data_IF_881156039459
#
_entry.id   IF_881156039459
#
_cell.length_a   1.000
_cell.length_b   1.000
_cell.length_c   1.000
_cell.angle_alpha   90.00
_cell.angle_beta   90.00
_cell.angle_gamma   90.00
#
_symmetry.space_group_name_H-M   'P 1'
#
loop_
_entity.id
_entity.type
_entity.pdbx_description
1 polymer ?
#
# COMPACT_ATOMS: atom_id res chain seq x y z
N UNK A 1 18.76 93.58 -4.75
CA UNK A 1 19.17 92.33 -4.44
C UNK A 1 18.78 92.11 -2.92
N UNK A 2 17.88 91.27 -2.78
CA UNK A 2 17.38 91.24 -0.94
C UNK A 2 17.94 89.45 -0.94
N UNK A 3 18.10 90.58 0.50
CA UNK A 3 18.91 89.08 1.54
C UNK A 3 17.78 87.97 2.16
N UNK A 4 18.01 86.81 1.50
CA UNK A 4 16.45 86.25 2.58
C UNK A 4 16.89 86.00 4.03
N UNK A 5 16.37 85.99 4.97
CA UNK A 5 16.68 84.60 6.23
C UNK A 5 17.00 83.38 6.67
N UNK A 6 17.78 82.98 7.19
CA UNK A 6 18.00 81.69 7.52
C UNK A 6 16.92 81.65 8.66
N UNK A 7 15.94 80.06 8.45
CA UNK A 7 15.10 79.32 9.11
C UNK A 7 15.91 78.26 10.30
N UNK A 8 16.15 78.64 11.85
CA UNK A 8 16.56 78.06 12.37
C UNK A 8 15.58 76.63 12.77
N UNK A 9 16.51 75.61 12.43
CA UNK A 9 15.75 73.87 12.72
C UNK A 9 15.34 73.46 14.39
N UNK A 10 15.07 73.82 15.18
CA UNK A 10 15.09 73.18 16.38
C UNK A 10 14.86 71.60 15.76
N UNK A 11 15.27 70.98 16.88
CA UNK A 11 15.80 69.65 17.07
C UNK A 11 13.87 68.99 16.86
N UNK A 12 14.06 67.65 15.96
CA UNK A 12 12.47 66.77 15.92
C UNK A 12 12.25 65.90 17.37
N UNK A 13 11.16 65.91 17.42
CA UNK A 13 10.62 65.05 18.75
C UNK A 13 11.24 63.55 18.54
N UNK A 14 11.35 63.16 19.40
CA UNK A 14 12.08 62.32 19.40
C UNK A 14 10.61 60.78 19.39
N UNK A 15 10.80 59.64 18.58
CA UNK A 15 9.47 59.12 18.91
C UNK A 15 9.24 58.55 20.21
N UNK A 16 8.01 58.00 20.48
CA UNK A 16 8.14 57.13 21.93
C UNK A 16 8.56 55.53 21.76
N UNK A 17 9.37 55.14 23.17
CA UNK A 17 9.54 53.75 23.23
C UNK A 17 8.76 52.43 22.97
N UNK A 18 9.03 51.90 22.15
CA UNK A 18 8.30 50.45 21.82
C UNK A 18 7.81 49.69 22.97
N UNK A 19 6.26 49.79 23.28
CA UNK A 19 5.51 49.31 24.25
C UNK A 19 6.04 47.49 24.33
N UNK A 20 6.14 47.08 25.41
CA UNK A 20 6.70 45.46 25.18
C UNK A 20 5.05 44.52 25.39
N UNK A 21 4.03 45.38 24.71
CA UNK A 21 2.52 43.97 24.58
C UNK A 21 2.39 43.85 23.42
N UNK A 22 3.30 44.06 22.14
CA UNK A 22 3.26 43.34 20.90
C UNK A 22 4.00 42.37 20.81
N UNK A 23 4.51 42.17 21.47
CA UNK A 23 6.03 40.57 21.65
C UNK A 23 5.37 39.46 21.81
N UNK A 24 4.22 39.35 22.80
CA UNK A 24 3.37 38.14 22.84
C UNK A 24 2.49 37.63 22.52
N UNK A 25 1.97 38.34 21.29
CA UNK A 25 0.99 37.96 20.51
C UNK A 25 2.06 37.49 19.03
N UNK A 26 3.02 37.62 18.64
CA UNK A 26 3.58 37.12 17.84
C UNK A 26 4.28 35.80 17.78
N UNK A 27 4.55 35.69 19.37
CA UNK A 27 5.16 34.51 19.36
C UNK A 27 4.37 33.20 19.64
N UNK A 28 2.78 33.16 19.83
CA UNK A 28 1.77 32.24 19.47
C UNK A 28 1.48 32.14 18.80
N UNK A 29 1.54 33.03 17.82
CA UNK A 29 0.95 33.26 16.47
C UNK A 29 2.05 32.27 15.27
N UNK A 30 3.26 32.29 15.82
CA UNK A 30 4.53 31.87 15.03
C UNK A 30 5.03 30.74 15.84
N UNK A 31 4.65 30.11 17.11
CA UNK A 31 4.43 28.93 17.18
C UNK A 31 3.50 28.05 16.59
N UNK A 32 2.18 28.25 16.38
CA UNK A 32 1.12 27.98 15.56
C UNK A 32 1.15 27.76 14.49
N UNK A 33 2.11 28.66 13.71
CA UNK A 33 2.00 28.34 12.46
C UNK A 33 3.13 27.73 11.76
N UNK A 34 4.15 27.33 12.81
CA UNK A 34 5.17 26.28 12.86
C UNK A 34 4.55 25.24 13.02
N UNK A 35 4.08 24.81 14.16
CA UNK A 35 2.90 23.51 14.41
C UNK A 35 2.26 23.04 13.01
N UNK A 36 2.04 23.78 12.72
CA UNK A 36 0.87 23.94 11.36
C UNK A 36 1.61 23.33 10.40
N UNK A 37 2.58 23.89 9.97
CA UNK A 37 3.92 23.52 8.89
C UNK A 37 4.25 22.86 9.03
N UNK A 38 4.78 22.63 10.16
CA UNK A 38 5.36 21.22 10.49
C UNK A 38 4.28 19.39 10.54
N UNK A 39 3.36 19.54 11.03
CA UNK A 39 1.87 18.88 10.96
C UNK A 39 1.65 18.16 9.61
N UNK A 40 1.72 19.62 8.62
CA UNK A 40 1.52 19.34 7.09
C UNK A 40 2.65 18.95 6.49
N UNK A 41 3.78 19.61 7.25
CA UNK A 41 4.98 18.26 6.14
C UNK A 41 5.07 17.01 6.57
N UNK A 42 4.35 16.64 8.17
CA UNK A 42 4.40 15.26 8.10
C UNK A 42 3.19 13.79 7.42
N UNK A 43 2.52 15.03 7.53
CA UNK A 43 1.47 14.21 6.78
C UNK A 43 2.10 14.29 5.32
N UNK A 44 2.45 15.08 4.35
CA UNK A 44 2.89 15.27 3.27
C UNK A 44 3.79 14.17 2.88
N UNK A 45 4.93 14.05 3.78
CA UNK A 45 5.93 13.00 3.78
C UNK A 45 5.08 11.64 4.35
N UNK A 46 4.32 11.70 4.86
CA UNK A 46 3.90 10.29 5.01
C UNK A 46 2.73 9.36 4.17
N UNK A 47 1.69 10.76 3.36
CA UNK A 47 1.55 10.52 2.37
C UNK A 47 2.49 10.26 0.95
N UNK A 48 3.74 10.94 0.70
CA UNK A 48 4.50 10.56 -0.60
C UNK A 48 5.16 9.15 0.57
N UNK A 49 5.37 8.92 1.32
CA UNK A 49 5.90 7.60 1.62
C UNK A 49 5.27 6.54 1.40
N UNK A 50 3.75 6.11 1.29
CA UNK A 50 2.61 5.52 0.64
C UNK A 50 2.65 5.32 -0.47
N UNK A 51 3.04 5.79 -1.88
CA UNK A 51 3.49 6.11 -2.73
C UNK A 51 5.04 5.68 -3.29
N UNK A 52 5.63 5.46 -2.55
CA UNK A 52 7.11 5.40 -2.91
C UNK A 52 7.37 3.80 -2.97
N UNK A 53 6.57 2.91 -2.33
CA UNK A 53 6.70 1.46 -2.39
C UNK A 53 5.94 0.60 -3.96
N UNK A 54 4.90 1.36 -4.69
CA UNK A 54 4.64 0.99 -5.67
C UNK A 54 5.43 1.70 -7.04
N UNK A 55 6.28 3.23 -6.06
CA UNK A 55 7.19 3.50 -7.25
C UNK A 55 8.67 2.14 -7.40
N UNK A 56 8.96 1.99 -6.56
CA UNK A 56 9.90 0.94 -6.52
C UNK A 56 9.41 0.10 -7.69
N UNK A 57 8.34 -1.35 -6.91
CA UNK A 57 8.06 -1.89 -7.45
C UNK A 57 7.87 -1.98 -9.09
N UNK A 58 7.33 -0.38 -9.75
CA UNK A 58 7.35 -0.20 -11.15
C UNK A 58 9.00 0.04 -11.60
N UNK A 59 9.70 0.29 -10.88
CA UNK A 59 11.34 0.72 -11.15
C UNK A 59 11.68 -0.86 -11.55
N UNK A 60 11.76 -1.90 -10.71
CA UNK A 60 11.83 -3.24 -10.30
C UNK A 60 11.36 -3.80 -11.57
N UNK A 61 9.72 -3.76 -11.84
CA UNK A 61 9.47 -4.46 -12.84
C UNK A 61 9.76 -3.86 -14.45
N UNK A 62 9.56 -2.46 -14.20
CA UNK A 62 10.76 -1.71 -15.95
C UNK A 62 11.72 -2.32 -16.10
N UNK A 63 12.87 -2.21 -14.96
CA UNK A 63 14.77 -3.26 -15.19
C UNK A 63 14.08 -4.54 -15.75
N UNK A 64 12.92 -5.35 -15.41
CA UNK A 64 12.85 -6.61 -15.34
C UNK A 64 12.45 -6.92 -17.19
N UNK A 65 11.57 -6.14 -17.41
CA UNK A 65 10.26 -6.10 -18.45
C UNK A 65 11.21 -5.52 -19.53
N UNK A 66 12.30 -4.49 -19.16
CA UNK A 66 12.77 -4.04 -20.17
C UNK A 66 12.76 -4.34 -21.68
N UNK A 67 13.83 -5.80 -21.46
CA UNK A 67 14.19 -5.97 -23.20
C UNK A 67 12.62 -7.15 -23.88
N UNK A 68 11.71 -7.05 -22.95
CA UNK A 68 10.34 -7.48 -23.32
C UNK A 68 9.68 -6.61 -24.17
N UNK A 69 10.20 -5.34 -23.24
CA UNK A 69 9.73 -3.82 -24.31
C UNK A 69 10.23 -3.82 -25.29
N UNK A 70 11.70 -3.97 -25.53
CA UNK A 70 12.64 -3.50 -26.12
C UNK A 70 12.38 -4.27 -27.72
N UNK A 71 11.67 -5.10 -27.47
CA UNK A 71 11.11 -6.98 -28.62
C UNK A 71 10.01 -6.11 -29.19
N UNK A 72 9.31 -5.10 -28.48
CA UNK A 72 7.79 -5.07 -29.06
C UNK A 72 7.66 -3.45 -29.82
N UNK A 73 8.61 -2.53 -28.94
CA UNK A 73 9.52 -1.47 -29.89
C UNK A 73 9.80 -1.83 -31.36
N UNK A 74 10.76 -2.55 -31.38
CA UNK A 74 11.04 -2.93 -32.84
C UNK A 74 10.11 -4.07 -33.66
N UNK A 75 9.24 -4.40 -33.01
CA UNK A 75 7.78 -5.24 -33.70
C UNK A 75 6.99 -4.29 -34.40
N UNK A 76 6.63 -3.34 -33.40
CA UNK A 76 5.78 -1.85 -33.33
C UNK A 76 6.29 -1.07 -34.18
N UNK A 77 7.81 -1.25 -34.59
CA UNK A 77 8.00 0.17 -35.88
C UNK A 77 8.46 1.31 -35.08
N UNK A 78 8.78 1.17 -33.91
CA UNK A 78 9.72 2.13 -32.94
C UNK A 78 8.38 3.15 -32.32
N UNK A 79 7.63 2.84 -32.49
CA UNK A 79 6.65 2.95 -31.12
C UNK A 79 6.26 2.76 -29.80
N UNK A 80 7.13 3.80 -29.10
CA UNK A 80 7.06 3.72 -27.68
C UNK A 80 5.66 3.40 -27.00
N UNK A 81 5.01 4.22 -27.33
CA UNK A 81 3.95 3.82 -26.14
C UNK A 81 3.02 2.89 -26.52
N UNK A 82 2.85 2.74 -27.79
CA UNK A 82 2.06 1.22 -27.86
C UNK A 82 3.05 0.11 -27.52
N UNK A 83 4.28 -0.06 -27.38
CA UNK A 83 4.76 -1.32 -27.01
C UNK A 83 5.50 -0.75 -25.42
N UNK A 84 5.28 -0.04 -24.63
CA UNK A 84 5.09 0.00 -23.19
C UNK A 84 3.71 -0.38 -23.07
N UNK A 85 2.43 0.02 -23.53
CA UNK A 85 0.86 -0.54 -23.51
C UNK A 85 0.78 -2.30 -23.23
N UNK A 86 1.35 -2.85 -24.62
CA UNK A 86 1.57 -3.95 -24.65
C UNK A 86 2.63 -4.78 -23.68
N UNK A 87 3.41 -4.05 -23.01
CA UNK A 87 4.42 -4.92 -22.17
C UNK A 87 3.80 -4.56 -20.92
N UNK A 88 3.00 -3.64 -20.78
CA UNK A 88 1.83 -3.66 -19.51
C UNK A 88 0.57 -5.05 -19.63
N UNK A 89 -0.03 -4.95 -20.97
CA UNK A 89 -1.08 -5.72 -21.06
C UNK A 89 0.12 -7.19 -20.63
N UNK A 90 1.32 -7.60 -20.72
CA UNK A 90 1.76 -9.11 -20.91
C UNK A 90 1.57 -9.21 -19.43
N UNK A 91 2.37 -7.86 -18.67
CA UNK A 91 2.48 -7.92 -17.32
C UNK A 91 1.38 -7.99 -16.08
N UNK A 92 -0.07 -7.58 -16.84
CA UNK A 92 -1.06 -7.48 -16.36
C UNK A 92 -1.55 -9.29 -16.50
N UNK A 93 -1.93 -9.84 -17.55
CA UNK A 93 -1.88 -11.14 -17.70
C UNK A 93 -0.88 -12.11 -16.95
N UNK A 94 0.18 -11.63 -16.79
CA UNK A 94 1.12 -12.47 -15.94
C UNK A 94 1.00 -12.68 -14.06
N UNK A 95 0.53 -11.36 -13.74
CA UNK A 95 0.56 -11.19 -12.42
C UNK A 95 -1.06 -11.23 -12.35
N UNK A 96 -1.78 -10.72 -13.29
CA UNK A 96 -3.49 -10.70 -12.26
C UNK A 96 -4.27 -12.12 -12.19
N UNK A 97 -3.85 -12.94 -13.96
CA UNK A 97 -3.94 -13.93 -14.08
C UNK A 97 -3.80 -14.97 -12.64
N UNK A 98 -2.99 -15.50 -12.45
CA UNK A 98 -2.37 -15.68 -11.29
C UNK A 98 -2.99 -15.73 -9.87
N UNK A 99 -3.20 -14.74 -9.61
CA UNK A 99 -4.07 -13.98 -8.39
C UNK A 99 -5.65 -14.28 -8.86
N UNK A 100 -6.42 -13.90 -9.82
CA UNK A 100 -7.52 -14.22 -9.67
C UNK A 100 -8.07 -15.85 -9.95
N UNK A 101 -7.12 -16.67 -10.40
CA UNK A 101 -7.23 -18.38 -10.45
C UNK A 101 -7.19 -18.50 -8.67
N UNK A 102 -6.48 -18.23 -8.33
CA UNK A 102 -5.56 -18.47 -6.74
C UNK A 102 -7.22 -18.22 -6.21
N UNK A 103 -7.59 -17.25 -5.93
CA UNK A 103 -9.37 -16.21 -5.62
C UNK A 103 -10.30 -17.34 -6.23
N UNK A 104 -10.31 -17.87 -7.19
CA UNK A 104 -11.10 -18.34 -7.46
C UNK A 104 -11.22 -19.95 -6.81
N UNK A 105 -9.98 -20.58 -6.47
CA UNK A 105 -9.82 -21.83 -5.97
C UNK A 105 -9.93 -21.69 -4.45
N UNK A 106 -9.47 -20.44 -3.88
CA UNK A 106 -9.91 -20.29 -2.51
C UNK A 106 -11.33 -20.41 -2.37
N UNK A 107 -11.89 -19.60 -3.01
CA UNK A 107 -14.12 -19.29 -2.74
C UNK A 107 -13.90 -20.15 -3.67
N UNK A 108 -13.82 -21.93 -4.06
CA UNK A 108 -14.47 -22.83 -4.46
C UNK A 108 -14.35 -23.77 -3.31
N UNK A 109 -13.13 -23.89 -2.88
CA UNK A 109 -12.80 -24.65 -1.25
C UNK A 109 -13.90 -23.93 0.09
N UNK A 110 -13.33 -22.77 -0.16
CA UNK A 110 -14.60 -22.22 1.14
C UNK A 110 -16.29 -22.40 0.99
N UNK A 111 -16.24 -22.71 -0.38
CA UNK A 111 -18.15 -22.78 -0.78
C UNK A 111 -18.16 -24.18 -0.43
N UNK A 112 -17.09 -25.25 -0.84
CA UNK A 112 -17.43 -26.39 -0.59
C UNK A 112 -17.00 -26.33 0.86
N UNK A 113 -16.28 -26.14 1.65
CA UNK A 113 -16.47 -26.19 2.91
C UNK A 113 -17.92 -26.18 3.57
N UNK A 114 -18.27 -24.58 3.06
CA UNK A 114 -19.72 -24.36 3.28
C UNK A 114 -20.62 -25.69 3.47
N UNK A 115 -20.65 -26.13 2.02
CA UNK A 115 -21.66 -27.08 1.33
C UNK A 115 -21.64 -28.12 2.50
N UNK A 116 -19.79 -29.19 3.33
CA UNK A 116 -19.85 -29.70 3.85
C UNK A 116 -20.43 -29.61 5.10
N UNK A 117 -20.20 -28.41 5.72
CA UNK A 117 -20.66 -28.09 7.16
C UNK A 117 -21.92 -28.31 7.19
N UNK A 118 -22.74 -27.23 5.95
CA UNK A 118 -24.52 -27.58 5.61
C UNK A 118 -25.12 -28.94 5.58
N UNK A 119 -24.87 -29.78 4.64
CA UNK A 119 -25.34 -30.71 4.18
C UNK A 119 -24.62 -31.74 5.17
N UNK A 120 -23.70 -31.96 6.30
CA UNK A 120 -23.36 -32.46 7.44
C UNK A 120 -22.27 -34.00 6.75
N UNK A 121 -21.80 -33.34 5.73
CA UNK A 121 -20.93 -34.13 5.02
C UNK A 121 -19.50 -34.14 5.76
N UNK A 122 -19.10 -32.99 6.46
CA UNK A 122 -18.21 -33.17 7.37
C UNK A 122 -18.67 -34.52 8.44
N UNK A 123 -18.62 -35.75 8.02
CA UNK A 123 -18.85 -37.31 8.59
C UNK A 123 -18.84 -37.09 10.13
N UNK A 124 -19.86 -36.17 10.78
CA UNK A 124 -20.50 -36.18 12.35
C UNK A 124 -21.45 -37.11 12.42
N UNK A 125 -21.42 -38.27 11.76
CA UNK A 125 -22.38 -39.58 12.00
C UNK A 125 -21.20 -40.15 12.42
N UNK A 126 -19.92 -40.60 12.10
CA UNK A 126 -19.16 -41.23 12.98
C UNK A 126 -18.94 -41.01 14.01
N UNK A 127 -18.28 -39.87 14.46
CA UNK A 127 -18.29 -39.32 15.99
C UNK A 127 -19.97 -38.94 16.86
N UNK A 128 -21.00 -38.42 16.14
CA UNK A 128 -21.91 -38.88 17.28
C UNK A 128 -22.82 -39.43 17.15
N UNK A 129 -22.75 -40.52 15.70
CA UNK A 129 -23.24 -41.19 15.93
C UNK A 129 -22.84 -42.52 17.07
N UNK A 130 -21.39 -42.57 16.48
CA UNK A 130 -20.79 -43.25 18.10
C UNK A 130 -20.83 -42.79 18.98
N UNK A 131 -20.83 -41.61 19.55
CA UNK A 131 -21.67 -40.71 21.23
C UNK A 131 -23.15 -41.05 21.18
N UNK A 132 -24.36 -40.69 19.87
CA UNK A 132 -25.38 -41.61 20.31
C UNK A 132 -25.47 -42.67 20.57
N UNK A 133 -24.82 -44.22 19.78
CA UNK A 133 -25.00 -45.46 20.16
C UNK A 133 -24.26 -45.51 21.40
N UNK A 134 -23.39 -44.71 22.39
CA UNK A 134 -23.00 -44.57 23.26
C UNK A 134 -23.70 -44.03 24.82
N UNK A 135 -24.76 -43.33 23.97
CA UNK A 135 -25.48 -42.59 24.74
C UNK A 135 -26.58 -43.24 25.46
N UNK A 136 -27.08 -44.04 25.67
CA UNK A 136 -28.00 -44.88 26.39
C UNK A 136 -27.20 -45.70 27.37
N UNK A 137 -25.67 -46.10 27.67
CA UNK A 137 -24.91 -46.06 28.78
C UNK A 137 -24.05 -44.55 29.08
N UNK A 138 -23.91 -43.81 28.73
CA UNK A 138 -23.36 -42.51 29.14
C UNK A 138 -24.90 -41.02 29.85
N UNK A 139 -25.78 -41.57 29.28
CA UNK A 139 -26.56 -40.63 29.74
C UNK A 139 -27.30 -40.73 31.24
N UNK A 140 -27.34 -42.03 31.67
CA UNK A 140 -27.11 -42.21 33.47
C UNK A 140 -25.86 -41.53 34.43
N UNK A 141 -24.87 -41.63 33.65
CA UNK A 141 -24.04 -40.62 34.00
C UNK A 141 -23.57 -39.59 33.99
N UNK A 142 -23.82 -38.74 32.47
CA UNK A 142 -23.63 -37.53 32.28
C UNK A 142 -25.00 -36.50 33.33
N UNK A 143 -26.07 -37.26 33.66
CA UNK A 143 -27.29 -36.53 33.96
C UNK A 143 -26.54 -36.26 35.65
N UNK A 144 -25.49 -36.99 36.03
CA UNK A 144 -25.31 -36.82 37.35
C UNK A 144 -24.19 -35.75 37.45
N UNK A 145 -23.88 -35.45 36.30
CA UNK A 145 -22.23 -34.69 35.73
C UNK A 145 -23.45 -32.63 35.66
N UNK A 146 -24.43 -33.02 35.16
CA UNK A 146 -25.77 -31.87 35.13
C UNK A 146 -25.02 -30.81 33.92
N UNK A 147 -24.17 -31.91 32.77
CA UNK A 147 -23.85 -31.54 31.36
C UNK A 147 -25.04 -31.67 30.17
N UNK A 148 -25.77 -30.60 30.14
CA UNK A 148 -27.20 -30.23 29.31
C UNK A 148 -27.12 -30.25 27.58
N UNK A 149 -27.38 -31.36 27.34
CA UNK A 149 -26.97 -31.53 25.61
C UNK A 149 -27.55 -30.03 25.16
N UNK A 150 -28.45 -29.13 25.60
CA UNK A 150 -29.13 -27.97 24.66
C UNK A 150 -27.94 -26.76 25.42
N UNK A 151 -27.00 -26.85 26.19
CA UNK A 151 -26.36 -25.99 26.78
C UNK A 151 -25.02 -26.31 25.88
N UNK A 152 -24.74 -27.45 25.08
CA UNK A 152 -23.56 -27.55 24.09
C UNK A 152 -24.10 -26.93 22.69
N UNK A 153 -25.12 -26.98 22.18
CA UNK A 153 -25.86 -26.46 21.14
C UNK A 153 -26.38 -24.99 21.01
N UNK A 154 -26.06 -24.52 22.48
CA UNK A 154 -26.36 -22.76 22.40
C UNK A 154 -24.92 -22.51 22.92
N UNK A 155 -23.79 -23.27 23.15
CA UNK A 155 -22.34 -22.70 23.18
C UNK A 155 -22.26 -22.69 21.55
N UNK A 156 -22.43 -23.84 21.05
CA UNK A 156 -22.13 -24.42 19.38
C UNK A 156 -22.69 -22.76 18.70
N UNK A 157 -24.03 -23.15 18.48
CA UNK A 157 -24.44 -21.76 17.93
C UNK A 157 -24.08 -20.36 18.39
N UNK A 158 -24.16 -20.20 19.53
CA UNK A 158 -22.72 -19.04 20.15
C UNK A 158 -22.27 -19.03 19.52
N UNK A 159 -20.82 -19.67 19.68
CA UNK A 159 -19.75 -19.78 18.65
C UNK A 159 -19.58 -19.68 17.29
N UNK A 160 -20.56 -20.06 16.27
CA UNK A 160 -20.77 -19.78 15.41
C UNK A 160 -21.44 -18.79 14.56
N UNK A 161 -22.16 -17.99 15.89
CA UNK A 161 -21.93 -16.57 15.51
C UNK A 161 -20.98 -15.68 15.59
N UNK A 162 -20.64 -16.25 16.54
CA UNK A 162 -19.44 -15.13 16.75
C UNK A 162 -17.77 -15.21 16.10
N UNK A 163 -18.05 -16.40 15.33
CA UNK A 163 -17.20 -16.57 13.89
C UNK A 163 -17.68 -15.99 12.86
N UNK A 164 -18.97 -15.92 12.50
CA UNK A 164 -19.46 -15.23 11.44
C UNK A 164 -19.36 -13.67 11.40
N UNK A 165 -19.84 -13.12 12.67
CA UNK A 165 -19.56 -11.91 13.05
C UNK A 165 -17.84 -11.35 13.02
N UNK A 166 -16.87 -12.07 13.16
CA UNK A 166 -15.90 -12.25 13.17
C UNK A 166 -15.54 -11.61 11.77
N UNK A 167 -15.52 -12.72 10.65
CA UNK A 167 -15.63 -12.97 9.57
C UNK A 167 -16.23 -11.64 9.02
N UNK A 168 -17.57 -11.30 9.33
CA UNK A 168 -18.06 -10.68 8.49
C UNK A 168 -17.21 -9.12 9.09
N UNK A 169 -17.26 -8.90 9.51
CA UNK A 169 -16.59 -7.49 10.05
C UNK A 169 -14.58 -7.31 9.69
N UNK A 170 -14.21 -8.66 9.29
CA UNK A 170 -12.93 -8.67 8.92
C UNK A 170 -13.30 -8.59 7.30
N UNK A 171 -14.30 -8.85 6.53
CA UNK A 171 -14.64 -8.92 5.11
C UNK A 171 -15.37 -7.34 4.90
N UNK A 172 -15.23 -6.56 5.60
CA UNK A 172 -15.29 -5.13 5.28
C UNK A 172 -13.55 -4.82 5.32
N UNK A 173 -13.10 -4.88 6.06
CA UNK A 173 -11.24 -4.57 6.02
C UNK A 173 -10.29 -5.10 4.96
N UNK A 174 -11.34 -6.53 4.74
CA UNK A 174 -10.60 -6.74 3.67
C UNK A 174 -10.80 -6.42 2.43
N UNK A 175 -12.33 -6.22 1.88
CA UNK A 175 -12.60 -5.29 1.34
C UNK A 175 -11.70 -3.67 0.71
N UNK A 176 -11.47 -3.20 2.09
CA UNK A 176 -10.99 -1.88 2.13
C UNK A 176 -9.19 -2.17 1.64
N UNK A 177 -8.31 -2.88 2.26
CA UNK A 177 -7.58 -3.26 1.94
C UNK A 177 -7.17 -4.00 0.20
N UNK A 178 -8.31 -4.82 -0.17
CA UNK A 178 -8.05 -4.42 -1.57
C UNK A 178 -8.42 -3.75 -2.31
N UNK A 179 -9.13 -2.82 -2.18
CA UNK A 179 -8.84 -1.22 -2.54
C UNK A 179 -7.72 -0.38 -2.57
N UNK A 180 -7.48 -0.37 -1.40
CA UNK A 180 -6.16 0.14 -1.30
C UNK A 180 -5.21 -0.55 -2.37
N UNK A 181 -4.64 -1.68 -2.37
CA UNK A 181 -4.12 -2.61 -3.35
C UNK A 181 -4.40 -2.20 -4.61
N UNK A 182 -5.61 -2.30 -5.21
CA UNK A 182 -5.75 -2.05 -6.48
C UNK A 182 -5.51 -0.74 -6.64
N UNK A 183 -5.89 0.32 -5.95
CA UNK A 183 -5.41 1.87 -6.61
C UNK A 183 -3.86 1.70 -6.27
N UNK A 184 -3.02 1.44 -5.54
CA UNK A 184 -1.61 1.32 -5.37
C UNK A 184 -0.98 0.42 -6.85
N UNK A 185 -2.16 -0.65 -7.58
CA UNK A 185 -1.75 -1.40 -8.38
C UNK A 185 -1.70 -0.56 -9.49
N UNK A 186 -3.03 -0.15 -9.60
CA UNK A 186 -2.98 1.07 -11.10
C UNK A 186 -2.41 2.30 -11.25
N UNK A 187 -1.97 3.12 -9.60
CA UNK A 187 -0.48 3.72 -9.80
C UNK A 187 0.72 3.14 -10.15
N UNK A 188 0.83 2.03 -9.50
CA UNK A 188 2.38 1.21 -9.89
C UNK A 188 2.54 0.71 -11.26
N UNK A 189 1.42 0.34 -12.24
CA UNK A 189 1.15 0.19 -13.70
C UNK A 189 1.04 1.67 -14.26
N UNK A 190 0.95 2.63 -13.78
CA UNK A 190 0.81 3.98 -14.49
C UNK A 190 2.47 4.72 -14.54
N UNK A 191 3.07 4.17 -13.18
CA UNK A 191 4.42 4.51 -13.12
C UNK A 191 5.62 3.62 -14.13
N UNK A 192 5.22 2.24 -14.05
CA UNK A 192 5.99 1.36 -14.93
C UNK A 192 5.36 1.67 -16.39
N UNK A 193 4.39 2.09 -17.16
CA UNK A 193 4.15 2.78 -17.94
C UNK A 193 5.17 3.46 -18.46
N UNK A 194 5.19 4.91 -17.57
CA UNK A 194 5.76 5.97 -17.74
C UNK A 194 7.46 5.72 -17.75
N UNK A 195 7.87 4.42 -17.03
CA UNK A 195 9.04 4.16 -16.91
C UNK A 195 9.41 3.80 -18.32
N UNK A 196 8.84 2.85 -18.57
CA UNK A 196 8.77 1.94 -20.11
C UNK A 196 9.29 2.41 -20.91
N UNK A 197 8.02 4.07 -21.11
CA UNK A 197 8.00 4.55 -22.27
C UNK A 197 9.53 5.74 -21.85
N UNK A 198 9.55 6.26 -21.30
CA UNK A 198 10.36 7.83 -21.07
C UNK A 198 11.74 7.26 -20.07
N UNK A 199 11.94 6.16 -19.54
CA UNK A 199 12.98 5.59 -18.42
C UNK A 199 14.22 6.29 -19.36
N UNK A 200 14.54 6.25 -20.16
CA UNK A 200 15.67 6.94 -20.80
C UNK A 200 15.95 9.18 -20.25
N UNK A 201 15.09 9.30 -20.13
CA UNK A 201 15.01 10.67 -20.59
C UNK A 201 14.57 11.18 -18.94
N UNK A 202 13.96 10.13 -18.06
CA UNK A 202 14.04 10.15 -16.63
C UNK A 202 15.24 10.31 -15.47
N UNK A 203 15.78 8.70 -16.06
CA UNK A 203 17.31 8.44 -15.22
C UNK A 203 18.11 9.77 -16.28
N UNK A 204 18.05 9.73 -17.00
CA UNK A 204 18.93 11.53 -17.61
C UNK A 204 18.77 12.86 -16.85
N UNK A 205 17.65 12.98 -16.51
CA UNK A 205 17.42 14.14 -15.97
C UNK A 205 17.37 13.84 -14.47
N UNK A 206 17.20 12.52 -13.89
CA UNK A 206 17.45 12.26 -12.52
C UNK A 206 19.09 12.44 -12.00
N UNK A 207 20.31 12.16 -13.13
CA UNK A 207 21.75 12.47 -13.46
C UNK A 207 21.75 13.85 -12.97
N UNK A 208 21.35 14.59 -13.99
CA UNK A 208 21.71 16.08 -14.09
C UNK A 208 21.55 16.80 -12.26
N UNK A 209 19.93 16.55 -11.73
CA UNK A 209 20.01 16.73 -10.71
C UNK A 209 20.71 16.12 -9.33
N UNK A 210 21.94 15.70 -9.63
CA UNK A 210 22.68 14.77 -8.27
C UNK A 210 24.23 15.97 -9.13
N UNK A 211 24.43 16.56 -7.61
CA UNK A 211 25.93 17.06 -8.01
C UNK A 211 27.54 16.21 -7.64
N UNK A 212 27.19 14.70 -8.17
CA UNK A 212 28.08 13.98 -8.24
C UNK A 212 28.85 13.53 -9.21
N UNK A 213 28.89 14.34 -10.35
CA UNK A 213 29.75 13.84 -11.57
C UNK A 213 28.97 12.65 -12.42
N UNK A 214 28.70 13.31 -13.50
CA UNK A 214 27.71 12.55 -14.35
C UNK A 214 28.69 10.69 -14.73
N UNK A 215 29.43 10.75 -14.89
CA UNK A 215 30.37 9.35 -15.13
C UNK A 215 30.01 8.26 -13.64
N UNK A 216 30.58 8.85 -12.44
CA UNK A 216 30.37 8.11 -11.64
C UNK A 216 29.17 7.69 -10.89
N UNK A 217 28.16 8.41 -11.11
CA UNK A 217 26.51 8.36 -10.71
C UNK A 217 26.14 7.00 -12.06
N UNK A 218 26.63 6.92 -12.91
CA UNK A 218 26.23 6.14 -14.29
C UNK A 218 26.67 4.78 -13.58
N UNK A 219 27.93 4.95 -13.21
CA UNK A 219 28.48 3.60 -12.77
C UNK A 219 27.03 2.87 -11.82
N UNK A 220 27.14 3.55 -10.65
CA UNK A 220 26.65 3.66 -9.22
C UNK A 220 25.04 2.66 -9.77
N UNK A 221 24.28 3.82 -10.75
CA UNK A 221 22.88 3.49 -10.91
C UNK A 221 23.06 2.05 -11.92
N UNK A 222 23.55 2.01 -12.85
CA UNK A 222 23.87 1.04 -13.80
C UNK A 222 24.40 -0.37 -12.77
N UNK A 223 25.12 0.07 -11.69
CA UNK A 223 25.14 -1.67 -10.82
C UNK A 223 24.32 -1.74 -9.75
N UNK A 224 23.62 -0.77 -8.94
CA UNK A 224 22.20 -1.42 -8.48
C UNK A 224 21.42 -1.78 -9.16
N UNK A 225 21.03 -1.21 -10.43
CA UNK A 225 20.45 -2.21 -11.13
C UNK A 225 20.40 -3.61 -11.96
N UNK A 226 21.69 -3.79 -11.58
CA UNK A 226 22.70 -4.88 -12.33
C UNK A 226 22.20 -6.12 -10.68
N UNK A 227 22.56 -6.04 -9.95
CA UNK A 227 22.99 -6.49 -8.66
C UNK A 227 21.26 -6.32 -7.93
N UNK A 228 20.25 -5.64 -8.27
CA UNK A 228 18.47 -5.42 -8.37
C UNK A 228 18.04 -6.76 -8.70
N UNK A 229 18.34 -6.48 -10.10
CA UNK A 229 18.09 -7.40 -11.06
C UNK A 229 18.52 -9.12 -10.94
N UNK A 230 19.44 -8.86 -10.49
CA UNK A 230 20.08 -10.62 -10.53
C UNK A 230 19.23 -10.95 -8.97
N UNK A 231 19.41 -10.30 -7.73
CA UNK A 231 18.27 -10.73 -7.00
C UNK A 231 17.35 -11.24 -7.49
N UNK A 232 16.60 -11.01 -7.95
CA UNK A 232 15.01 -11.03 -7.93
C UNK A 232 14.92 -12.19 -9.20
N UNK A 233 15.96 -12.10 -9.96
CA UNK A 233 16.24 -12.91 -10.74
C UNK A 233 16.40 -14.73 -10.37
N UNK A 234 17.23 -14.14 -9.05
CA UNK A 234 17.71 -15.41 -8.40
C UNK A 234 16.66 -15.76 -7.39
N UNK A 235 15.56 -14.80 -6.87
CA UNK A 235 14.22 -15.56 -6.08
C UNK A 235 13.55 -16.17 -7.04
N UNK A 236 13.06 -15.42 -8.10
CA UNK A 236 12.20 -16.06 -9.26
C UNK A 236 12.59 -17.93 -9.66
N UNK A 237 14.07 -17.97 -9.73
CA UNK A 237 14.47 -19.20 -9.94
C UNK A 237 14.50 -20.46 -9.33
N UNK A 238 14.73 -19.48 -7.81
CA UNK A 238 14.80 -20.22 -6.42
C UNK A 238 13.08 -20.60 -6.29
N UNK A 239 12.31 -20.00 -6.34
CA UNK A 239 10.63 -20.27 -5.89
C UNK A 239 9.73 -20.85 -7.17
N UNK A 240 10.49 -20.96 -8.52
CA UNK A 240 10.03 -21.76 -9.52
C UNK A 240 9.97 -23.29 -9.43
#
# INVERSE_FOLDING_TARGET
>A
MGRHPELSSGPLPQPPPDSPLTARGTTIQDVSFFLLVALTTVSFVALVGSFLMPVFWAAVLATVFFPVQRRYVRRLGGRRSLAALATILTVLGLVVVPLFLMGLAMSREALQLHEQIKSGAIDLEGPLGLVRRLTPVASDYLDRLGVDIDDIGQRLSASAVAATQFVASRALGIGQDVLRLTALFFLMLYMLFFFLRDGSRLVATLIHMLPLGDARERQLLAKFAEVSAATIKGTLVVGL
#
